data_IF_146130568167
#
_entry.id   IF_146130568167
#
_cell.length_a   1.000
_cell.length_b   1.000
_cell.length_c   1.000
_cell.angle_alpha   90.00
_cell.angle_beta   90.00
_cell.angle_gamma   90.00
#
_symmetry.space_group_name_H-M   'P 1'
#
loop_
_entity.id
_entity.type
_entity.pdbx_description
1 polymer ?
#
# COMPACT_ATOMS: atom_id res chain seq x y z
N UNK A 1 13.24 8.46 7.87
CA UNK A 1 14.35 9.31 7.21
C UNK A 1 15.10 8.92 6.71
N UNK A 2 14.93 8.58 5.37
CA UNK A 2 16.33 8.17 4.68
C UNK A 2 17.31 9.20 4.16
N UNK A 3 16.70 10.34 3.80
CA UNK A 3 17.03 11.77 3.32
C UNK A 3 16.80 12.64 4.21
N UNK A 4 17.19 14.02 4.29
CA UNK A 4 17.39 15.19 4.56
C UNK A 4 16.66 15.99 3.43
N UNK A 5 15.48 16.99 3.84
CA UNK A 5 15.26 18.07 2.78
C UNK A 5 16.29 18.64 3.49
N UNK A 6 17.07 19.06 1.24
CA UNK A 6 18.03 20.42 1.07
C UNK A 6 17.71 21.72 1.42
N UNK A 7 16.31 21.83 1.17
CA UNK A 7 15.41 22.90 1.57
C UNK A 7 13.99 22.55 1.64
N UNK A 8 13.41 23.73 2.83
CA UNK A 8 12.50 23.45 3.28
C UNK A 8 12.24 22.81 4.64
N UNK A 9 11.21 22.41 5.08
CA UNK A 9 10.86 21.47 5.93
C UNK A 9 9.62 20.52 5.81
N UNK A 10 10.08 18.77 6.01
CA UNK A 10 9.04 17.90 6.29
C UNK A 10 8.70 17.65 7.93
N UNK A 11 7.14 17.71 8.05
CA UNK A 11 6.91 17.67 9.31
C UNK A 11 6.15 16.62 9.73
N UNK A 12 5.95 15.54 10.48
CA UNK A 12 4.85 14.23 10.57
C UNK A 12 4.43 14.48 12.28
N UNK A 13 3.57 14.51 12.15
CA UNK A 13 2.49 14.74 13.47
C UNK A 13 2.70 16.30 13.84
N UNK A 14 3.11 17.56 13.02
CA UNK A 14 2.76 18.53 13.14
C UNK A 14 4.40 19.68 13.87
N UNK A 15 5.28 17.96 13.93
CA UNK A 15 7.21 18.57 13.95
C UNK A 15 8.11 18.42 12.91
N UNK A 16 9.20 19.10 12.93
CA UNK A 16 10.12 18.30 11.40
C UNK A 16 10.42 17.33 12.40
N UNK A 17 10.86 16.24 11.09
CA UNK A 17 11.30 15.09 11.12
C UNK A 17 13.13 14.88 11.45
N UNK A 18 13.38 16.46 11.82
CA UNK A 18 14.78 16.03 11.72
C UNK A 18 14.74 16.23 13.59
N UNK A 19 13.79 16.82 14.34
CA UNK A 19 13.49 17.13 15.53
C UNK A 19 12.96 15.62 16.45
N UNK A 20 13.13 14.69 15.78
CA UNK A 20 12.72 13.33 16.19
C UNK A 20 13.72 12.32 16.17
N UNK A 21 14.05 11.32 16.84
CA UNK A 21 14.70 10.03 17.02
C UNK A 21 14.29 9.45 16.12
N UNK A 22 15.27 8.99 15.06
CA UNK A 22 15.38 8.15 13.81
C UNK A 22 14.46 6.90 13.99
N UNK A 23 14.54 6.38 15.35
CA UNK A 23 14.04 4.65 15.52
C UNK A 23 12.50 4.77 15.46
N UNK A 24 12.25 5.45 16.34
CA UNK A 24 10.99 6.26 16.94
C UNK A 24 10.23 6.96 15.59
N UNK A 25 10.97 7.82 14.75
CA UNK A 25 10.02 8.36 13.12
C UNK A 25 9.65 7.02 12.55
N UNK A 26 10.75 6.40 12.63
CA UNK A 26 10.45 4.93 11.81
C UNK A 26 9.21 3.97 12.04
N UNK A 27 9.85 3.68 13.54
CA UNK A 27 8.71 2.83 14.22
C UNK A 27 6.67 3.39 14.12
N UNK A 28 6.93 4.86 13.78
CA UNK A 28 5.59 5.78 13.70
C UNK A 28 4.94 5.47 12.20
N UNK A 29 5.64 5.08 11.54
CA UNK A 29 5.74 5.35 9.66
C UNK A 29 6.02 3.73 9.25
N UNK A 30 4.79 3.39 8.93
CA UNK A 30 5.10 2.04 7.47
C UNK A 30 4.77 2.16 6.65
N UNK A 31 5.76 1.45 6.00
CA UNK A 31 6.11 1.82 3.83
C UNK A 31 5.60 0.91 3.40
N UNK A 32 4.99 0.30 2.52
CA UNK A 32 4.84 -0.78 1.71
C UNK A 32 5.56 -0.07 -0.09
N UNK A 33 6.36 -1.04 -0.07
CA UNK A 33 7.10 -0.25 -1.64
C UNK A 33 6.76 -1.34 -2.81
N UNK A 34 7.09 -0.74 -3.84
CA UNK A 34 7.01 -1.22 -4.63
C UNK A 34 7.33 -2.30 -5.40
N UNK A 35 8.49 -2.44 -4.86
CA UNK A 35 9.19 -3.99 -4.89
C UNK A 35 9.12 -4.29 -3.20
N UNK A 36 8.58 -5.46 -3.57
CA UNK A 36 7.50 -6.10 -2.56
C UNK A 36 9.12 -7.42 -2.37
N UNK A 37 9.69 -7.05 -0.97
CA UNK A 37 11.06 -7.88 -0.65
C UNK A 37 10.41 -9.06 0.54
N UNK A 38 10.26 -10.15 0.27
CA UNK A 38 10.51 -11.31 0.87
C UNK A 38 11.83 -11.57 1.74
N UNK A 39 12.30 -12.00 2.84
CA UNK A 39 13.23 -12.62 2.91
C UNK A 39 13.12 -14.18 3.07
N UNK A 40 14.04 -14.85 2.97
CA UNK A 40 14.15 -16.28 3.22
C UNK A 40 13.76 -17.25 4.42
N UNK A 41 13.10 -18.20 4.82
CA UNK A 41 12.00 -18.68 5.99
C UNK A 41 11.08 -18.70 5.99
N UNK A 42 9.83 -18.57 6.87
CA UNK A 42 8.63 -18.78 6.97
C UNK A 42 7.54 -17.63 6.83
N UNK A 43 6.63 -17.59 6.35
CA UNK A 43 6.07 -16.52 6.38
C UNK A 43 5.51 -16.18 7.86
N UNK A 44 5.14 -17.02 8.58
CA UNK A 44 5.75 -16.31 10.10
C UNK A 44 7.01 -15.21 10.46
N UNK A 45 8.14 -16.08 9.85
CA UNK A 45 9.45 -15.83 10.30
C UNK A 45 9.33 -13.97 9.67
N UNK A 46 8.66 -13.62 8.21
CA UNK A 46 8.45 -12.93 7.56
C UNK A 46 7.39 -11.72 8.39
N UNK A 47 6.00 -12.04 8.59
CA UNK A 47 5.24 -11.61 9.33
C UNK A 47 6.07 -10.74 10.64
N UNK A 48 6.91 -11.53 11.63
CA UNK A 48 6.89 -10.84 12.98
C UNK A 48 8.38 -10.23 12.45
N UNK A 49 8.33 -10.05 11.55
CA UNK A 49 9.53 -8.39 11.47
C UNK A 49 8.49 -6.98 11.39
N UNK A 50 7.14 -7.16 11.17
CA UNK A 50 6.23 -6.03 11.70
C UNK A 50 6.44 -6.15 12.96
N UNK A 51 6.11 -7.19 13.85
CA UNK A 51 6.19 -6.79 14.99
C UNK A 51 6.62 -8.73 16.10
N UNK A 52 7.71 -8.72 16.34
CA UNK A 52 8.11 -9.72 16.74
C UNK A 52 7.37 -10.07 17.62
N UNK A 53 6.86 -9.68 18.55
CA UNK A 53 6.26 -10.39 19.39
C UNK A 53 4.47 -10.67 19.25
N UNK A 54 3.96 -10.30 18.21
CA UNK A 54 3.18 -10.74 17.76
C UNK A 54 2.59 -12.75 17.66
N UNK A 55 1.39 -12.50 18.51
CA UNK A 55 1.19 -13.97 18.43
C UNK A 55 0.41 -14.35 17.29
N UNK A 56 -0.43 -15.68 16.98
CA UNK A 56 -0.59 -15.84 15.60
C UNK A 56 -2.05 -15.50 15.58
N UNK A 57 -2.96 -15.20 16.43
CA UNK A 57 -4.02 -14.83 16.12
C UNK A 57 -4.19 -12.91 15.56
N UNK A 58 -2.93 -11.76 15.81
CA UNK A 58 -2.62 -11.34 15.39
C UNK A 58 -1.94 -11.09 13.91
N UNK A 59 -1.07 -11.97 13.80
CA UNK A 59 -0.62 -12.36 12.45
C UNK A 59 -1.86 -12.89 11.51
N UNK A 60 -2.95 -13.56 11.86
CA UNK A 60 -3.57 -14.08 10.89
C UNK A 60 -5.17 -13.08 10.65
N UNK A 61 -4.87 -11.75 12.16
CA UNK A 61 -5.86 -10.16 11.80
C UNK A 61 -5.11 -9.59 10.58
N UNK A 62 -3.42 -9.67 10.55
CA UNK A 62 -3.19 -8.78 9.72
C UNK A 62 -3.33 -9.30 8.34
N UNK A 63 -3.23 -10.85 8.08
CA UNK A 63 -3.60 -11.63 7.03
C UNK A 63 -4.88 -10.86 6.46
N UNK A 64 -5.88 -11.17 7.30
CA UNK A 64 -7.23 -10.57 7.07
C UNK A 64 -6.89 -9.40 6.24
N UNK A 65 -6.61 -8.45 7.16
CA UNK A 65 -6.67 -6.81 6.55
C UNK A 65 -5.91 -6.69 5.40
N UNK A 66 -4.85 -7.57 4.96
CA UNK A 66 -4.36 -7.91 3.91
C UNK A 66 -4.54 -8.74 2.71
N UNK A 67 -5.75 -9.41 2.86
CA UNK A 67 -6.25 -10.39 1.94
C UNK A 67 -5.78 -11.54 1.94
N UNK A 68 -4.31 -11.81 2.85
CA UNK A 68 -3.81 -12.52 2.21
C UNK A 68 -4.02 -14.27 3.23
N UNK A 69 -4.95 -14.15 3.67
CA UNK A 69 -5.56 -15.45 4.22
C UNK A 69 -6.17 -16.27 3.24
N UNK A 70 -6.77 -15.74 2.23
CA UNK A 70 -7.72 -15.93 1.57
C UNK A 70 -6.48 -17.53 0.56
N UNK A 71 -5.23 -17.23 0.34
CA UNK A 71 -4.25 -18.09 -0.07
C UNK A 71 -3.64 -19.03 1.12
N UNK A 72 -2.72 -18.01 1.89
CA UNK A 72 -2.39 -18.75 3.03
C UNK A 72 -3.36 -20.13 3.29
N UNK A 73 -4.92 -19.75 3.69
CA UNK A 73 -5.80 -20.99 4.28
C UNK A 73 -5.57 -22.26 3.08
N UNK A 74 -5.28 -22.26 1.84
CA UNK A 74 -4.77 -22.84 1.22
C UNK A 74 -3.33 -23.79 1.13
N UNK A 75 -2.72 -22.94 1.78
CA UNK A 75 -1.64 -23.59 2.01
C UNK A 75 -1.29 -24.68 2.82
N UNK A 76 -0.65 -25.81 2.85
CA UNK A 76 -0.61 -27.13 3.72
C UNK A 76 0.20 -27.19 4.95
N UNK A 77 1.11 -26.10 5.04
CA UNK A 77 1.99 -25.73 6.11
C UNK A 77 1.25 -23.97 6.84
N UNK A 78 0.22 -23.26 6.03
CA UNK A 78 -0.16 -22.09 6.82
C UNK A 78 1.40 -21.60 6.77
N UNK A 79 1.43 -20.57 8.12
CA UNK A 79 1.92 -19.47 8.43
C UNK A 79 3.42 -19.98 8.68
N UNK A 80 3.81 -21.43 8.69
CA UNK A 80 4.94 -22.23 8.53
C UNK A 80 5.25 -22.69 7.00
N UNK A 81 4.73 -22.11 6.09
CA UNK A 81 5.15 -22.07 4.73
C UNK A 81 6.26 -21.98 4.39
N UNK A 82 7.04 -22.69 4.19
CA UNK A 82 8.63 -21.80 3.56
C UNK A 82 8.61 -20.84 2.48
N UNK A 83 8.82 -19.46 1.93
CA UNK A 83 8.98 -18.80 1.27
C UNK A 83 9.92 -19.05 0.19
N UNK A 84 10.88 -19.68 0.48
CA UNK A 84 12.43 -19.79 -0.36
C UNK A 84 13.19 -18.33 -0.42
N UNK A 85 14.01 -18.76 -1.08
CA UNK A 85 14.98 -17.87 -1.42
C UNK A 85 14.14 -16.02 -2.19
N UNK A 86 14.18 -15.20 -1.33
CA UNK A 86 13.26 -13.98 -1.84
C UNK A 86 11.65 -13.96 -2.14
N UNK A 87 11.33 -15.40 -1.77
CA UNK A 87 9.81 -15.83 -2.10
C UNK A 87 9.36 -16.60 -3.20
N UNK A 88 10.47 -16.79 -3.66
CA UNK A 88 10.13 -17.29 -4.96
C UNK A 88 9.09 -18.79 -5.09
N UNK A 89 8.74 -18.88 -3.86
CA UNK A 89 7.54 -19.57 -3.96
C UNK A 89 6.11 -19.06 -4.03
N UNK A 90 5.67 -18.10 -3.64
CA UNK A 90 4.96 -16.99 -3.56
C UNK A 90 4.45 -16.08 -4.91
N UNK A 91 3.79 -16.02 -5.72
CA UNK A 91 3.32 -14.83 -6.64
C UNK A 91 3.02 -13.35 -6.44
N UNK A 92 3.43 -12.42 -7.27
CA UNK A 92 3.82 -11.00 -6.93
C UNK A 92 2.63 -10.55 -5.97
N UNK A 93 1.55 -10.80 -6.56
CA UNK A 93 0.39 -10.65 -5.74
C UNK A 93 0.12 -11.00 -4.31
N UNK A 94 0.92 -12.23 -4.12
CA UNK A 94 0.77 -12.78 -2.48
C UNK A 94 1.94 -12.38 -1.86
N UNK A 95 3.07 -12.35 -2.56
CA UNK A 95 4.41 -11.02 -1.99
C UNK A 95 4.06 -9.84 -1.40
N UNK A 96 3.26 -9.12 -1.90
CA UNK A 96 2.25 -8.08 -2.02
C UNK A 96 1.69 -8.13 -0.58
N UNK A 97 0.67 -8.48 -0.60
CA UNK A 97 -0.28 -8.91 0.22
C UNK A 97 0.52 -9.25 1.76
N UNK A 98 1.51 -10.02 1.79
CA UNK A 98 2.31 -10.48 2.83
C UNK A 98 3.57 -8.71 2.97
N UNK A 99 3.40 -8.19 2.18
CA UNK A 99 4.60 -7.74 3.00
C UNK A 99 3.27 -6.09 3.11
N UNK A 100 1.97 -5.73 2.87
CA UNK A 100 1.17 -5.12 3.76
C UNK A 100 1.25 -5.39 5.09
N UNK A 101 0.02 -7.46 4.86
CA UNK A 101 0.34 -7.57 6.56
C UNK A 101 1.57 -7.34 7.41
N UNK A 102 2.71 -7.82 6.71
CA UNK A 102 3.91 -7.09 8.03
C UNK A 102 3.97 -5.94 7.86
N UNK A 103 3.24 -4.33 7.44
CA UNK A 103 3.42 -3.43 7.55
C UNK A 103 2.03 -3.06 8.65
N UNK A 104 1.17 -3.42 8.63
CA UNK A 104 0.02 -3.49 9.21
C UNK A 104 0.30 -3.91 10.77
N UNK A 105 1.20 -5.32 10.97
CA UNK A 105 1.50 -5.41 12.49
C UNK A 105 2.51 -4.26 13.12
N UNK A 106 2.94 -3.52 12.33
CA UNK A 106 3.56 -2.53 13.44
C UNK A 106 2.92 -1.60 13.56
N UNK A 107 1.22 -1.66 13.54
CA UNK A 107 0.87 -0.78 13.81
C UNK A 107 0.73 0.98 13.50
N UNK A 108 1.47 1.48 12.55
CA UNK A 108 2.06 2.92 12.21
C UNK A 108 1.00 3.70 12.50
N UNK A 109 1.68 4.90 12.79
CA UNK A 109 0.65 6.33 12.65
C UNK A 109 0.42 6.89 11.35
N UNK A 110 1.39 6.72 10.12
CA UNK A 110 1.84 6.72 9.16
C UNK A 110 1.92 6.00 8.10
N UNK A 111 1.06 5.56 6.85
CA UNK A 111 1.09 4.39 6.56
C UNK A 111 0.92 4.93 5.18
N UNK A 112 2.33 4.47 4.01
CA UNK A 112 2.91 5.10 2.95
C UNK A 112 2.58 3.57 2.25
N UNK A 113 1.60 4.02 0.77
CA UNK A 113 1.94 2.86 -0.25
C UNK A 113 2.69 3.60 -1.50
N UNK A 114 3.57 2.83 -2.03
CA UNK A 114 4.45 3.07 -3.08
C UNK A 114 4.22 2.65 -4.12
N UNK A 115 2.77 2.77 -4.91
CA UNK A 115 2.32 2.22 -6.25
C UNK A 115 2.48 0.13 -5.73
N UNK A 116 1.95 0.23 -4.47
CA UNK A 116 2.26 -1.00 -4.06
C UNK A 116 0.86 -1.92 -4.34
N UNK A 117 0.05 -1.75 -5.05
CA UNK A 117 -1.01 -2.33 -5.47
C UNK A 117 -1.29 -2.90 -7.03
N UNK A 118 -0.14 -2.39 -7.42
CA UNK A 118 -0.40 -2.63 -8.94
C UNK A 118 0.03 -3.91 -9.59
N UNK A 119 0.42 -5.06 -8.50
CA UNK A 119 0.83 -6.24 -8.90
C UNK A 119 -0.89 -7.18 -8.55
N UNK A 120 -1.72 -6.57 -7.48
CA UNK A 120 -2.77 -7.25 -7.32
C UNK A 120 -4.40 -6.88 -8.15
N UNK A 121 -4.71 -8.29 -7.76
CA UNK A 121 -6.36 -7.95 -8.83
C UNK A 121 -6.80 -6.74 -8.45
N UNK A 122 -8.03 -6.31 -9.15
CA UNK A 122 -8.77 -4.90 -8.96
C UNK A 122 -9.72 -5.23 -7.95
N UNK A 123 -10.44 -6.62 -7.63
CA UNK A 123 -11.25 -7.19 -6.34
C UNK A 123 -10.82 -7.12 -5.10
N UNK A 124 -9.24 -7.60 -5.21
CA UNK A 124 -8.57 -7.45 -4.29
C UNK A 124 -7.83 -6.18 -3.47
N UNK A 125 -7.33 -5.52 -4.79
CA UNK A 125 -7.04 -4.18 -4.45
C UNK A 125 -8.13 -3.22 -3.81
N UNK A 126 -9.35 -3.59 -4.09
CA UNK A 126 -10.62 -2.99 -3.16
C UNK A 126 -10.89 -3.29 -1.97
N UNK A 127 -10.74 -5.06 -1.98
CA UNK A 127 -10.78 -5.11 -0.53
C UNK A 127 -9.76 -4.41 0.59
N UNK A 128 -8.75 -4.21 0.04
CA UNK A 128 -7.31 -3.87 1.03
C UNK A 128 -7.78 -2.71 0.81
N UNK A 129 -8.02 -1.39 -0.02
CA UNK A 129 -8.99 -0.53 0.29
C UNK A 129 -10.08 -0.20 1.12
N UNK A 130 -10.94 -0.58 1.58
CA UNK A 130 -11.88 -1.44 2.35
C UNK A 130 -11.11 -1.58 3.95
N UNK A 131 -10.68 -2.39 4.34
CA UNK A 131 -9.75 -2.94 5.11
C UNK A 131 -9.09 -1.64 6.08
N UNK A 132 -7.99 -1.09 4.89
CA UNK A 132 -7.34 0.19 5.30
C UNK A 132 -8.44 1.34 5.55
N UNK A 133 -9.61 1.87 5.09
CA UNK A 133 -10.43 2.43 5.23
C UNK A 133 -10.71 2.31 7.04
N UNK A 134 -10.90 1.14 7.04
CA UNK A 134 -11.41 0.97 8.68
C UNK A 134 -10.77 1.28 9.93
N UNK A 135 -8.98 1.29 9.20
CA UNK A 135 -7.47 1.77 10.13
C UNK A 135 -8.31 3.31 10.67
N UNK A 136 -9.15 3.39 11.78
CA UNK A 136 -9.35 4.40 12.25
C UNK A 136 -8.18 5.76 12.00
N UNK A 137 -7.62 6.50 13.01
CA UNK A 137 -6.56 7.94 13.07
C UNK A 137 -5.07 7.34 12.48
N UNK A 138 -5.23 6.22 11.16
CA UNK A 138 -4.15 6.10 10.76
C UNK A 138 -4.04 7.28 9.34
N UNK A 139 -2.91 7.95 8.83
CA UNK A 139 -2.41 9.13 7.80
C UNK A 139 -2.24 8.19 6.83
N UNK A 140 -3.31 8.02 5.92
CA UNK A 140 -2.54 7.09 4.75
C UNK A 140 -2.07 8.34 3.69
N UNK A 141 -0.85 7.86 3.02
CA UNK A 141 -0.14 8.41 1.49
C UNK A 141 -0.21 7.18 0.73
N UNK A 142 -0.73 7.13 -0.43
CA UNK A 142 -1.13 6.34 -1.39
C UNK A 142 -0.82 7.02 -2.45
N UNK A 143 0.37 6.46 -3.20
CA UNK A 143 1.08 7.17 -4.28
C UNK A 143 0.55 5.50 -5.41
N UNK A 144 0.01 6.26 -6.24
CA UNK A 144 -0.71 5.33 -7.63
C UNK A 144 -0.39 6.18 -8.94
N UNK A 145 -0.42 5.28 -9.98
CA UNK A 145 -0.89 5.67 -11.49
C UNK A 145 -2.02 5.64 -11.80
N UNK A 146 -2.77 4.54 -10.61
CA UNK A 146 -4.49 4.49 -11.22
C UNK A 146 -5.50 5.70 -10.37
N UNK A 147 -6.08 6.33 -11.53
CA UNK A 147 -6.91 7.19 -10.34
C UNK A 147 -8.25 6.51 -9.89
N UNK A 148 -8.73 5.06 -9.90
CA UNK A 148 -9.09 4.22 -9.49
C UNK A 148 -9.03 4.10 -7.81
N UNK A 149 -7.45 4.23 -7.64
CA UNK A 149 -7.06 3.78 -6.65
C UNK A 149 -6.75 4.53 -5.56
N UNK A 150 -6.82 6.21 -6.16
CA UNK A 150 -6.95 7.37 -5.21
C UNK A 150 -8.22 8.37 -5.42
N UNK A 151 -9.27 7.51 -5.49
CA UNK A 151 -10.64 8.38 -6.26
C UNK A 151 -11.59 8.76 -4.73
N UNK A 152 -11.28 7.56 -3.87
CA UNK A 152 -11.62 8.04 -2.77
C UNK A 152 -11.34 8.86 -1.81
N UNK A 153 -10.06 9.30 -1.47
CA UNK A 153 -8.79 9.89 -0.59
C UNK A 153 -9.86 11.61 -0.46
N UNK A 154 -9.80 11.24 0.73
CA UNK A 154 -9.98 13.02 1.01
C UNK A 154 -9.33 13.83 0.57
N UNK A 155 -8.01 13.87 0.24
CA UNK A 155 -7.19 14.61 -0.26
C UNK A 155 -6.46 13.86 -1.68
N UNK A 156 -6.21 14.61 -3.01
CA UNK A 156 -5.45 14.06 -3.89
C UNK A 156 -4.59 15.11 -4.53
N UNK A 157 -3.23 14.83 -4.87
CA UNK A 157 -1.90 15.68 -5.19
C UNK A 157 -1.51 15.65 -6.09
N UNK A 158 -1.54 16.10 -6.98
CA UNK A 158 -0.94 15.98 -8.14
C UNK A 158 0.07 17.11 -8.66
N UNK A 159 1.26 16.06 -9.02
CA UNK A 159 2.72 16.09 -9.00
C UNK A 159 3.28 16.58 -10.51
N UNK A 160 3.36 17.72 -10.96
CA UNK A 160 4.09 17.24 -12.11
C UNK A 160 5.24 18.30 -12.21
N UNK A 161 5.87 17.41 -13.18
CA UNK A 161 7.54 17.60 -13.26
C UNK A 161 8.22 18.23 -12.10
N UNK A 162 8.00 17.25 -10.99
CA UNK A 162 8.42 17.39 -9.76
C UNK A 162 7.73 18.85 -8.63
N UNK A 163 6.49 19.20 -9.35
CA UNK A 163 6.23 20.30 -8.49
C UNK A 163 5.05 20.27 -8.29
N UNK A 164 4.07 20.98 -7.43
CA UNK A 164 2.72 20.78 -6.83
C UNK A 164 1.68 20.97 -8.11
N UNK A 165 1.03 21.17 -9.21
CA UNK A 165 0.52 21.06 -10.03
C UNK A 165 -1.23 21.47 -9.53
N UNK A 166 -1.60 20.63 -9.01
CA UNK A 166 -2.92 20.39 -8.58
C UNK A 166 -3.43 20.07 -7.28
N UNK A 167 -4.40 20.45 -6.25
CA UNK A 167 -4.94 19.61 -5.13
C UNK A 167 -6.50 20.08 -5.03
N UNK A 168 -7.19 18.66 -4.84
CA UNK A 168 -8.13 18.56 -4.31
C UNK A 168 -9.06 17.21 -4.05
N UNK A 169 -10.34 17.11 -4.03
CA UNK A 169 -10.81 15.94 -4.18
C UNK A 169 -10.94 15.33 -5.20
N UNK A 170 -11.99 14.25 -5.65
CA UNK A 170 -11.71 13.66 -6.92
C UNK A 170 -12.83 14.58 -7.90
N UNK A 171 -14.11 14.77 -7.42
CA UNK A 171 -14.86 15.54 -7.94
C UNK A 171 -14.64 16.86 -7.94
N UNK A 172 -13.42 17.62 -7.56
CA UNK A 172 -12.94 18.77 -7.58
C UNK A 172 -11.84 19.03 -8.87
N UNK A 173 -11.18 18.08 -8.78
CA UNK A 173 -10.04 17.80 -9.81
C UNK A 173 -10.84 17.30 -11.37
N UNK A 174 -11.63 16.77 -11.11
CA UNK A 174 -12.35 16.70 -12.26
C UNK A 174 -13.26 17.17 -13.25
N UNK A 175 -13.96 18.23 -11.91
CA UNK A 175 -14.31 19.34 -12.67
C UNK A 175 -13.67 20.43 -13.03
N UNK A 176 -12.31 20.63 -12.56
CA UNK A 176 -11.72 22.05 -12.79
C UNK A 176 -10.27 21.93 -13.47
N UNK A 177 -9.51 20.18 -13.41
CA UNK A 177 -7.91 20.20 -13.86
C UNK A 177 -7.84 18.98 -15.28
N UNK A 178 -7.60 19.64 -16.02
CA UNK A 178 -7.38 19.18 -17.72
C UNK A 178 -6.23 18.07 -17.55
N UNK A 179 -5.56 17.98 -16.86
CA UNK A 179 -4.32 17.28 -16.61
C UNK A 179 -5.75 16.10 -15.87
N UNK A 180 -5.80 16.22 -14.70
CA UNK A 180 -7.04 14.72 -13.83
C UNK A 180 -7.74 14.39 -15.11
N UNK A 181 -8.37 15.40 -15.61
CA UNK A 181 -9.37 14.83 -16.87
C UNK A 181 -9.66 14.10 -17.80
N UNK A 182 -7.51 14.48 -17.99
CA UNK A 182 -7.03 13.70 -19.21
C UNK A 182 -6.65 12.05 -19.11
N UNK A 183 -6.04 12.26 -17.92
CA UNK A 183 -5.79 10.77 -16.87
C UNK A 183 -6.85 10.03 -17.01
N UNK A 184 -8.15 10.68 -16.26
CA UNK A 184 -9.11 9.88 -15.81
C UNK A 184 -9.83 8.85 -17.12
N UNK A 185 -9.98 10.31 -18.32
CA UNK A 185 -10.91 9.53 -19.42
C UNK A 185 -9.75 8.60 -20.20
N UNK A 186 -8.69 8.36 -19.87
CA UNK A 186 -7.82 7.45 -20.54
C UNK A 186 -8.08 6.36 -20.09
N UNK A 187 -7.85 6.28 -18.75
CA UNK A 187 -7.89 5.15 -17.89
C UNK A 187 -9.27 4.63 -18.42
N UNK A 188 -10.62 4.95 -18.14
CA UNK A 188 -11.24 4.44 -18.14
C UNK A 188 -11.58 4.18 -19.60
N UNK A 189 -11.69 4.54 -20.66
CA UNK A 189 -11.67 4.02 -22.17
C UNK A 189 -10.61 2.68 -22.53
N UNK A 190 -9.21 2.71 -21.52
CA UNK A 190 -8.64 1.52 -21.76
C UNK A 190 -9.27 0.04 -21.00
N UNK A 191 -9.96 0.56 -20.35
CA UNK A 191 -10.76 -0.26 -19.03
C UNK A 191 -11.99 -1.13 -20.05
N UNK A 192 -12.41 -0.46 -20.84
CA UNK A 192 -13.96 -0.95 -22.00
C UNK A 192 -13.34 -1.64 -22.76
N UNK A 193 -11.68 -1.89 -23.35
CA UNK A 193 -11.36 -2.65 -24.03
C UNK A 193 -11.15 -4.20 -24.29
N UNK A 194 -10.73 -3.94 -23.10
CA UNK A 194 -10.34 -5.46 -22.55
C UNK A 194 -11.65 -6.35 -21.82
N UNK A 195 -13.12 -6.03 -21.87
CA UNK A 195 -14.31 -6.40 -21.62
C UNK A 195 -14.62 -7.05 -23.00
N UNK A 196 -14.59 -6.56 -24.37
CA UNK A 196 -15.21 -7.81 -25.28
C UNK A 196 -14.27 -8.74 -25.97
N UNK A 197 -13.24 -9.21 -25.47
CA UNK A 197 -12.68 -10.34 -26.29
C UNK A 197 -12.61 -11.57 -25.76
N UNK A 198 -13.94 -12.19 -25.16
CA UNK A 198 -14.47 -13.46 -24.41
C UNK A 198 -15.91 -13.64 -25.23
N UNK A 199 -15.94 -13.88 -26.21
CA UNK A 199 -17.54 -14.49 -26.82
C UNK A 199 -17.18 -15.02 -28.16
N UNK A 200 -16.31 -16.06 -28.50
CA UNK A 200 -16.76 -16.59 -29.53
C UNK A 200 -16.68 -18.47 -29.24
#
# INVERSE_FOLDING_TARGET
RLYDATEGTVRVGGRDVRGYDVNALRDAVGIVLQKNLLFSGTIRDNLKWGDPDATDDDLWAACRDAHADEFLSRMPDGLDTDLGQGGCNVSGGQKQRLCIARTLLKHPKVLIFDDSTSAVDTATESGIRHALAGLGSVTKLIIAQRITSVQSADLIVILDDGRLHAVGTHDELLAKDTIYQEIYHSQMKGGDADGEGVRR
#
